data_IF_296527611730
#
_entry.id   IF_296527611730
#
_cell.length_a   1.000
_cell.length_b   1.000
_cell.length_c   1.000
_cell.angle_alpha   90.00
_cell.angle_beta   90.00
_cell.angle_gamma   90.00
#
_symmetry.space_group_name_H-M   'P 1'
#
loop_
_entity.id
_entity.type
_entity.pdbx_description
1 polymer ?
#
# COMPACT_ATOMS: atom_id res chain seq x y z
N UNK A 1 14.13 16.90 -41.32
CA UNK A 1 14.51 17.16 -39.86
C UNK A 1 13.73 17.61 -38.96
N UNK A 2 12.74 16.75 -38.35
CA UNK A 2 12.04 17.45 -36.81
C UNK A 2 12.58 18.08 -36.54
N UNK A 3 12.35 19.07 -35.93
CA UNK A 3 13.41 20.30 -35.00
C UNK A 3 12.20 19.27 -33.71
N UNK A 4 13.59 18.64 -32.99
CA UNK A 4 12.85 18.27 -31.43
C UNK A 4 12.96 19.49 -30.64
N UNK A 5 11.73 20.47 -30.42
CA UNK A 5 11.70 21.08 -30.01
C UNK A 5 11.43 21.28 -28.44
N UNK A 6 12.00 20.66 -27.61
CA UNK A 6 12.63 20.69 -26.28
C UNK A 6 12.43 22.08 -25.81
N UNK A 7 11.07 22.41 -25.26
CA UNK A 7 11.01 23.47 -24.62
C UNK A 7 10.19 23.44 -23.43
N UNK A 8 9.97 24.77 -22.54
CA UNK A 8 9.65 24.20 -21.44
C UNK A 8 8.28 23.70 -21.39
N UNK A 9 6.89 24.00 -22.47
CA UNK A 9 5.93 23.19 -22.74
C UNK A 9 6.23 21.68 -22.61
N UNK A 10 7.24 21.45 -23.20
CA UNK A 10 7.49 20.12 -23.33
C UNK A 10 7.52 18.92 -21.77
N UNK A 11 8.11 19.65 -20.83
CA UNK A 11 8.53 19.53 -19.30
C UNK A 11 6.81 19.28 -18.58
N UNK A 12 6.62 18.16 -18.41
CA UNK A 12 5.19 17.46 -17.53
C UNK A 12 6.20 17.23 -15.99
N UNK A 13 5.16 18.15 -15.03
CA UNK A 13 5.57 17.76 -13.76
C UNK A 13 4.70 16.81 -13.57
N UNK A 14 4.55 15.88 -12.84
CA UNK A 14 3.99 14.87 -12.32
C UNK A 14 3.89 14.56 -10.86
N UNK A 15 2.96 14.85 -10.36
CA UNK A 15 2.77 14.82 -9.00
C UNK A 15 1.42 13.80 -8.66
N UNK A 16 2.25 12.86 -7.04
CA UNK A 16 1.67 12.08 -6.81
C UNK A 16 1.58 10.73 -7.33
N UNK A 17 0.51 10.20 -7.00
CA UNK A 17 0.20 8.58 -6.93
C UNK A 17 0.24 8.82 -9.25
N UNK A 18 -0.31 9.62 -9.75
CA UNK A 18 -0.65 10.06 -10.87
C UNK A 18 0.99 9.36 -11.70
N UNK A 19 2.02 10.61 -10.87
CA UNK A 19 3.55 10.12 -11.66
C UNK A 19 3.83 8.37 -11.02
N UNK A 20 3.50 7.74 -10.39
CA UNK A 20 3.76 6.53 -9.94
C UNK A 20 2.77 5.42 -11.28
N UNK A 21 1.87 5.80 -11.41
CA UNK A 21 0.86 5.26 -12.84
C UNK A 21 2.07 5.22 -13.56
N UNK A 22 2.34 6.42 -14.03
CA UNK A 22 2.82 6.51 -15.55
C UNK A 22 4.39 6.22 -15.85
N UNK A 23 5.38 5.65 -14.41
CA UNK A 23 6.10 5.11 -14.37
C UNK A 23 6.43 4.37 -13.23
N UNK A 24 5.72 3.42 -13.19
CA UNK A 24 5.84 2.33 -12.46
C UNK A 24 6.77 1.61 -11.79
N UNK A 25 7.67 1.46 -13.27
CA UNK A 25 8.86 0.91 -13.07
C UNK A 25 10.18 0.96 -11.92
N UNK A 26 9.62 2.91 -12.11
CA UNK A 26 10.63 3.77 -10.98
C UNK A 26 10.50 3.00 -9.90
N UNK A 27 9.30 2.79 -9.72
CA UNK A 27 8.96 2.55 -7.91
C UNK A 27 8.84 0.80 -7.84
N UNK A 28 8.68 0.13 -8.33
CA UNK A 28 8.58 -1.30 -8.53
C UNK A 28 9.27 -2.34 -9.42
N UNK A 29 10.49 -1.22 -10.09
CA UNK A 29 11.07 -2.47 -10.74
C UNK A 29 10.70 -2.47 -12.22
N UNK A 30 9.41 -3.30 -12.45
CA UNK A 30 9.34 -3.76 -13.52
C UNK A 30 7.65 -4.18 -13.57
N UNK A 31 6.93 -3.67 -14.68
CA UNK A 31 5.48 -4.05 -14.79
C UNK A 31 4.81 -5.85 -15.44
N UNK A 32 6.27 -6.43 -15.34
CA UNK A 32 6.14 -7.78 -14.93
C UNK A 32 5.89 -9.00 -13.60
N UNK A 33 6.19 -10.23 -13.78
CA UNK A 33 5.81 -10.79 -12.73
C UNK A 33 6.63 -10.53 -11.28
N UNK A 34 7.85 -10.08 -11.52
CA UNK A 34 8.36 -9.62 -10.24
C UNK A 34 8.04 -7.97 -9.63
N UNK A 35 7.90 -7.19 -10.38
CA UNK A 35 7.13 -6.07 -10.00
C UNK A 35 5.89 -6.21 -9.46
N UNK A 36 4.73 -7.17 -9.96
CA UNK A 36 3.42 -7.80 -9.33
C UNK A 36 3.81 -7.99 -8.24
N UNK A 37 4.82 -9.03 -7.99
CA UNK A 37 4.85 -9.64 -6.63
C UNK A 37 5.40 -9.09 -5.76
N UNK A 38 6.30 -7.84 -6.24
CA UNK A 38 6.70 -6.64 -5.44
C UNK A 38 5.68 -5.73 -4.24
N UNK A 39 4.25 -5.70 -5.07
CA UNK A 39 3.37 -4.96 -4.37
C UNK A 39 2.98 -5.73 -3.16
N UNK A 40 2.98 -7.39 -3.03
CA UNK A 40 3.10 -7.48 -1.73
C UNK A 40 3.77 -7.62 -0.75
N UNK A 41 4.69 -7.50 -1.29
CA UNK A 41 5.90 -7.31 -0.23
C UNK A 41 6.22 -5.98 0.15
N UNK A 42 5.57 -4.77 -0.43
CA UNK A 42 5.34 -3.66 0.09
C UNK A 42 4.84 -3.51 1.72
N UNK A 43 3.26 -4.23 1.33
CA UNK A 43 2.27 -4.36 2.29
C UNK A 43 2.56 -5.75 3.23
N UNK A 44 3.16 -6.42 3.13
CA UNK A 44 4.38 -7.39 4.17
C UNK A 44 5.12 -6.75 5.00
N UNK A 45 5.79 -6.03 4.31
CA UNK A 45 6.82 -5.26 4.95
C UNK A 45 6.25 -4.37 6.04
N UNK A 46 5.22 -3.53 5.51
CA UNK A 46 4.85 -2.60 6.62
C UNK A 46 4.11 -3.73 7.94
N UNK A 47 3.65 -4.67 7.70
CA UNK A 47 2.90 -5.67 8.92
C UNK A 47 4.25 -6.28 9.36
N UNK A 48 5.35 -6.78 8.98
CA UNK A 48 6.95 -6.97 9.76
C UNK A 48 7.01 -5.76 10.46
N UNK A 49 7.23 -4.51 10.02
CA UNK A 49 7.71 -3.40 10.51
C UNK A 49 6.52 -3.48 12.19
N UNK A 50 5.51 -3.57 11.87
CA UNK A 50 4.48 -3.64 13.07
C UNK A 50 4.95 -4.74 14.15
N UNK A 51 5.27 -6.00 13.41
CA UNK A 51 5.71 -6.65 14.62
C UNK A 51 6.76 -6.65 15.11
N UNK A 52 8.38 -5.77 14.20
CA UNK A 52 9.12 -5.71 15.01
C UNK A 52 9.65 -4.67 15.70
N UNK A 53 8.50 -3.68 15.74
CA UNK A 53 8.49 -2.65 16.95
C UNK A 53 7.07 -3.36 18.35
N UNK A 54 7.16 -4.87 18.10
CA UNK A 54 6.43 -5.21 18.98
C UNK A 54 4.93 -5.34 19.51
N UNK A 55 4.43 -4.89 18.48
CA UNK A 55 3.05 -4.84 18.12
C UNK A 55 2.75 -5.89 17.21
N UNK A 56 2.06 -7.05 17.49
CA UNK A 56 1.61 -8.51 16.48
C UNK A 56 2.46 -9.18 16.76
N UNK A 57 2.30 -10.35 16.13
CA UNK A 57 2.67 -11.32 15.65
C UNK A 57 2.79 -12.45 14.75
N UNK A 58 0.98 -12.06 14.03
CA UNK A 58 0.63 -12.99 12.92
C UNK A 58 0.70 -12.42 11.89
N UNK A 59 1.14 -12.87 10.66
CA UNK A 59 0.96 -12.02 9.49
C UNK A 59 0.47 -13.05 8.79
N UNK A 60 -1.15 -12.60 7.91
CA UNK A 60 -1.42 -13.65 7.23
C UNK A 60 -1.65 -13.08 5.63
N UNK A 61 -1.07 -13.95 4.02
CA UNK A 61 -1.34 -13.57 3.23
C UNK A 61 -2.65 -14.41 2.30
N UNK A 62 -3.37 -14.00 2.02
CA UNK A 62 -3.98 -14.47 0.84
C UNK A 62 -4.18 -13.99 -0.42
N UNK A 63 -4.26 -15.08 -1.13
CA UNK A 63 -4.61 -14.55 -2.86
C UNK A 63 -5.81 -15.58 -2.76
N UNK A 64 -6.89 -13.97 -3.53
CA UNK A 64 -8.39 -14.81 -3.63
C UNK A 64 -8.53 -15.19 -4.82
N UNK A 65 -9.94 -15.35 -5.14
CA UNK A 65 -10.22 -16.45 -6.37
C UNK A 65 -10.25 -15.24 -7.34
N UNK A 66 -10.28 -13.87 -7.49
CA UNK A 66 -10.25 -13.12 -8.40
C UNK A 66 -8.93 -12.91 -8.77
N UNK A 67 -7.89 -13.44 -7.82
CA UNK A 67 -6.33 -13.16 -7.86
C UNK A 67 -6.03 -11.48 -7.09
N UNK A 68 -6.94 -11.25 -6.44
CA UNK A 68 -6.85 -9.87 -5.32
C UNK A 68 -5.91 -10.64 -4.29
N UNK A 69 -5.16 -10.24 -3.53
CA UNK A 69 -4.22 -9.99 -2.55
C UNK A 69 -4.70 -9.80 -1.07
N UNK A 70 -4.92 -10.32 0.13
CA UNK A 70 -5.47 -9.86 0.83
C UNK A 70 -3.99 -10.06 2.07
N UNK A 71 -3.51 -9.12 2.80
CA UNK A 71 -2.32 -9.05 3.63
C UNK A 71 -3.64 -8.42 4.73
N UNK A 72 -3.07 -9.64 5.89
CA UNK A 72 -3.44 -9.06 7.30
C UNK A 72 -2.64 -9.16 8.69
N UNK A 73 -2.59 -8.34 9.55
CA UNK A 73 -2.11 -8.23 10.71
C UNK A 73 -3.08 -8.00 12.13
N UNK A 74 -2.47 -8.49 13.40
CA UNK A 74 -2.90 -8.66 14.35
C UNK A 74 -1.86 -7.49 14.98
N UNK A 75 -1.31 -6.73 14.48
CA UNK A 75 -0.80 -5.23 14.97
C UNK A 75 -1.75 -4.34 15.83
N UNK A 76 -1.38 -2.93 15.75
CA UNK A 76 -2.13 -1.66 16.40
C UNK A 76 -3.10 -1.34 15.39
N UNK A 77 -3.36 -1.93 14.19
CA UNK A 77 -4.15 -1.25 13.61
C UNK A 77 -3.70 0.50 13.01
N UNK A 78 -4.17 0.16 11.99
CA UNK A 78 -3.29 1.59 11.02
C UNK A 78 -3.98 3.02 11.60
N UNK A 79 -3.25 4.01 12.04
CA UNK A 79 -4.68 5.27 12.59
C UNK A 79 -6.10 6.00 11.73
N UNK A 80 -6.59 5.96 12.44
CA UNK A 80 -7.93 6.32 11.83
C UNK A 80 -8.35 7.78 12.26
N UNK A 81 -7.66 8.45 12.97
CA UNK A 81 -8.25 9.91 13.52
C UNK A 81 -7.70 11.15 11.84
N UNK A 82 -8.16 12.15 12.55
CA UNK A 82 -8.11 12.77 10.81
C UNK A 82 -6.70 13.68 11.56
N UNK A 83 -6.33 13.95 10.01
CA UNK A 83 -4.64 14.19 10.00
C UNK A 83 -4.80 15.84 9.85
N UNK A 84 -3.64 16.71 10.36
CA UNK A 84 -3.44 17.74 10.60
C UNK A 84 -3.90 18.52 8.63
N UNK A 85 -4.08 17.86 8.04
CA UNK A 85 -4.26 18.18 6.49
C UNK A 85 -5.56 18.04 6.38
N UNK A 86 -6.67 18.27 7.33
CA UNK A 86 -7.70 18.16 7.44
C UNK A 86 -8.19 16.71 6.36
N UNK A 87 -7.54 15.64 6.19
CA UNK A 87 -7.86 14.17 5.21
C UNK A 87 -8.00 12.96 6.40
N UNK A 88 -8.45 12.42 6.16
CA UNK A 88 -8.44 10.95 7.31
C UNK A 88 -6.96 10.38 7.16
N UNK A 89 -6.66 9.88 8.52
CA UNK A 89 -4.93 9.64 8.16
C UNK A 89 -4.76 8.45 7.09
N UNK A 90 -5.43 7.38 7.05
CA UNK A 90 -5.65 5.71 6.05
C UNK A 90 -5.43 6.78 4.56
N UNK A 91 -6.34 7.79 4.63
CA UNK A 91 -6.35 8.74 3.06
C UNK A 91 -5.29 9.25 3.01
N UNK A 92 -4.49 10.63 3.63
CA UNK A 92 -3.04 10.47 3.86
C UNK A 92 -2.40 9.51 3.34
N UNK A 93 -1.78 8.15 4.21
CA UNK A 93 -1.43 7.38 3.95
C UNK A 93 -1.04 6.19 2.40
N UNK A 94 -1.95 5.98 2.02
CA UNK A 94 -2.48 5.52 0.44
C UNK A 94 -2.58 6.14 -0.28
N UNK A 95 -2.77 7.70 -0.44
CA UNK A 95 -2.68 8.78 -1.24
C UNK A 95 -1.93 9.37 -1.21
N UNK A 96 -1.00 9.89 -0.34
CA UNK A 96 0.28 11.00 -0.36
C UNK A 96 1.99 10.30 -0.30
N UNK A 97 2.70 10.35 -1.30
CA UNK A 97 4.22 9.75 -1.34
C UNK A 97 4.89 9.92 -0.34
N UNK A 98 5.61 9.63 0.67
CA UNK A 98 6.28 9.64 1.82
C UNK A 98 5.74 9.99 2.91
N UNK A 99 4.64 9.64 3.07
CA UNK A 99 3.41 9.94 4.28
C UNK A 99 3.65 8.72 5.44
N UNK A 100 4.10 8.21 5.16
CA UNK A 100 4.35 6.88 6.16
C UNK A 100 4.98 7.40 8.26
N UNK A 101 4.79 6.85 8.57
CA UNK A 101 5.40 7.17 10.11
C UNK A 101 6.51 6.64 10.42
N UNK A 102 7.66 6.36 9.55
CA UNK A 102 8.95 5.86 9.27
C UNK A 102 9.71 6.97 9.19
N UNK A 103 9.03 8.51 8.88
CA UNK A 103 9.56 9.90 8.59
C UNK A 103 9.80 10.66 10.01
N UNK A 104 9.47 10.38 10.67
CA UNK A 104 9.27 10.72 11.99
C UNK A 104 10.47 10.19 13.31
N UNK A 105 11.64 10.93 13.28
CA UNK A 105 12.34 10.44 14.36
C UNK A 105 12.03 10.53 15.83
N UNK A 106 10.97 11.07 16.18
CA UNK A 106 10.38 11.14 17.45
C UNK A 106 9.27 9.77 18.18
N UNK A 107 9.17 9.28 16.91
CA UNK A 107 7.91 7.98 16.81
C UNK A 107 8.18 6.88 16.51
N UNK A 108 9.12 7.09 14.85
CA UNK A 108 9.12 6.70 14.06
C UNK A 108 9.54 4.78 14.62
N UNK A 109 9.50 3.83 13.70
CA UNK A 109 9.94 2.93 14.06
C UNK A 109 12.14 2.83 14.17
N UNK A 110 12.44 2.21 15.21
CA UNK A 110 13.88 2.00 15.19
C UNK A 110 14.69 0.90 14.06
N UNK A 111 13.55 0.11 13.53
CA UNK A 111 13.97 -0.53 12.52
C UNK A 111 13.10 -0.81 11.62
N UNK A 112 13.52 -0.76 10.38
CA UNK A 112 12.46 -0.76 9.38
C UNK A 112 12.84 -1.86 7.93
N UNK A 113 11.65 -3.14 7.81
CA UNK A 113 12.01 -3.67 6.78
C UNK A 113 11.40 -3.00 5.42
N UNK A 114 10.17 -1.98 5.17
CA UNK A 114 10.51 -1.43 4.01
C UNK A 114 11.28 0.03 4.03
N UNK A 115 12.43 0.28 2.76
CA UNK A 115 12.89 0.76 2.84
C UNK A 115 12.92 2.47 2.34
N UNK A 116 11.27 2.77 1.81
CA UNK A 116 10.99 3.88 1.35
C UNK A 116 9.96 4.72 1.95
N UNK A 117 9.08 4.12 2.52
CA UNK A 117 8.00 4.78 3.24
C UNK A 117 6.96 5.11 2.16
N UNK A 118 7.41 4.83 0.73
CA UNK A 118 5.96 4.42 -0.10
C UNK A 118 5.41 3.19 -0.26
N UNK A 119 5.46 2.48 0.40
CA UNK A 119 4.80 1.47 -0.17
C UNK A 119 3.53 1.43 -0.35
N UNK A 120 2.99 1.88 0.46
CA UNK A 120 1.07 1.48 0.28
C UNK A 120 0.43 2.46 -0.36
N UNK A 121 0.89 3.41 -0.43
CA UNK A 121 0.96 4.34 -1.88
C UNK A 121 1.30 4.11 -3.34
N UNK A 122 2.13 3.23 -3.47
CA UNK A 122 2.47 3.07 -4.61
C UNK A 122 1.32 1.77 -5.33
N UNK A 123 1.20 0.71 -3.84
CA UNK A 123 0.19 -0.18 -4.40
C UNK A 123 -1.35 0.17 -4.47
N UNK A 124 -1.44 1.24 -3.70
CA UNK A 124 -2.75 1.83 -3.98
C UNK A 124 -2.50 2.24 -5.61
N UNK A 125 -1.50 3.35 -6.13
CA UNK A 125 -1.51 3.49 -7.64
C UNK A 125 -1.42 2.25 -8.38
N UNK A 126 -0.92 1.54 -7.81
CA UNK A 126 -1.16 0.70 -9.03
C UNK A 126 -1.95 -0.03 -8.91
N UNK A 127 -3.16 -0.25 -8.04
CA UNK A 127 -3.81 -1.28 -7.85
C UNK A 127 -5.51 -0.59 -9.04
N UNK A 128 -6.29 -1.48 -9.64
CA UNK A 128 -7.71 -1.11 -9.63
C UNK A 128 -8.53 -0.57 -8.66
N UNK A 129 -8.21 -1.49 -7.21
CA UNK A 129 -8.84 -0.99 -6.42
C UNK A 129 -8.24 -1.75 -5.27
N UNK A 130 -8.31 -1.00 -3.93
CA UNK A 130 -7.94 -1.32 -2.82
C UNK A 130 -8.36 -1.17 -1.58
N UNK A 131 -8.80 -1.92 -0.88
CA UNK A 131 -9.69 -1.71 0.73
C UNK A 131 -8.56 -1.82 1.69
N UNK A 132 -9.02 -0.89 2.85
CA UNK A 132 -7.90 -0.60 3.83
C UNK A 132 -9.22 -0.95 5.33
N UNK A 133 -9.05 -1.91 5.64
CA UNK A 133 -9.58 -2.49 7.37
C UNK A 133 -9.07 -2.18 8.57
N UNK A 134 -8.78 -1.06 9.35
CA UNK A 134 -8.50 -1.01 10.57
C UNK A 134 -9.17 -1.24 11.92
N UNK A 135 -8.51 -2.62 12.68
CA UNK A 135 -9.34 -2.87 13.87
C UNK A 135 -8.33 -1.95 14.79
N UNK A 136 -9.21 -0.90 15.44
CA UNK A 136 -8.77 0.17 16.09
C UNK A 136 -9.69 0.90 17.65
N UNK A 137 -9.17 0.94 18.20
CA UNK A 137 -9.93 1.66 20.08
C UNK A 137 -11.36 1.35 19.85
N UNK A 138 -11.22 -0.52 19.22
CA UNK A 138 -12.73 -0.90 19.51
C UNK A 138 -13.73 -0.76 18.68
N UNK A 139 -13.06 -0.58 17.05
CA UNK A 139 -14.11 -0.25 16.54
C UNK A 139 -13.46 -0.73 15.02
N UNK A 140 -13.96 -1.37 13.54
CA UNK A 140 -14.02 -1.52 12.35
C UNK A 140 -13.78 -0.26 11.32
N UNK A 141 -12.89 0.40 11.30
CA UNK A 141 -12.71 1.08 10.12
C UNK A 141 -12.28 1.04 9.05
N UNK A 142 -12.87 1.44 7.76
CA UNK A 142 -13.26 0.92 6.28
C UNK A 142 -12.23 2.13 5.33
N UNK A 143 -12.15 1.87 4.43
CA UNK A 143 -11.39 2.60 3.26
C UNK A 143 -11.30 1.92 2.40
N UNK A 144 -11.96 2.80 0.71
CA UNK A 144 -11.84 1.94 0.05
C UNK A 144 -11.49 3.21 -1.49
N UNK A 145 -10.53 2.41 -1.94
CA UNK A 145 -9.90 3.03 -3.20
C UNK A 145 -10.15 2.44 -4.84
N UNK A 146 -10.60 3.72 -5.87
CA UNK A 146 -10.56 2.73 -6.97
C UNK A 146 -9.45 3.32 -7.93
N UNK A 147 -9.88 2.74 -9.01
CA UNK A 147 -8.74 3.61 -10.61
C UNK A 147 -7.59 4.13 -10.14
N UNK A 148 -6.61 3.39 -9.32
CA UNK A 148 -5.30 4.09 -9.14
C UNK A 148 -5.48 4.93 -7.72
N UNK A 149 -6.43 4.73 -6.60
CA UNK A 149 -5.99 5.28 -5.94
C UNK A 149 -6.85 6.13 -5.33
N UNK A 150 -8.56 6.46 -6.30
CA UNK A 150 -9.05 7.53 -5.97
C UNK A 150 -10.05 7.11 -4.69
N UNK A 151 -10.00 7.73 -3.79
CA UNK A 151 -11.13 7.84 -2.50
C UNK A 151 -12.34 7.44 -2.53
N UNK A 152 -13.22 6.19 -2.59
CA UNK A 152 -14.52 6.30 -2.44
C UNK A 152 -15.17 6.21 -1.82
N UNK A 153 -15.79 7.08 -0.94
CA UNK A 153 -16.84 7.44 -0.10
C UNK A 153 -16.07 7.86 1.24
N UNK A 154 -15.02 8.18 1.49
CA UNK A 154 -14.28 8.16 2.95
C UNK A 154 -14.23 7.29 3.70
N UNK A 155 -13.73 7.10 4.61
CA UNK A 155 -13.08 6.10 6.07
C UNK A 155 -14.63 6.30 6.32
N UNK A 156 -15.34 5.08 6.85
CA UNK A 156 -16.44 4.42 7.18
C UNK A 156 -15.84 3.92 9.06
N UNK A 157 -16.60 3.40 9.73
CA UNK A 157 -16.87 2.97 10.70
C UNK A 157 -18.07 2.12 10.47
N UNK A 158 -17.81 0.50 10.64
CA UNK A 158 -18.40 -0.48 9.98
C UNK A 158 -18.94 -1.61 11.08
N UNK A 159 -18.45 -1.55 12.36
CA UNK A 159 -18.77 -2.30 13.47
C UNK A 159 -17.77 -2.23 14.42
N UNK A 160 -18.32 -2.75 15.36
CA UNK A 160 -17.16 -2.88 16.84
C UNK A 160 -16.50 -4.23 16.72
N UNK A 161 -15.06 -3.93 17.48
CA UNK A 161 -14.21 -5.09 17.60
C UNK A 161 -13.28 -5.15 19.23
N UNK A 162 -13.26 -5.89 19.17
CA UNK A 162 -12.19 -6.27 20.40
C UNK A 162 -10.83 -7.15 19.75
N UNK A 163 -10.42 -7.22 18.82
CA UNK A 163 -9.29 -7.43 17.97
C UNK A 163 -8.48 -5.96 17.86
N UNK A 164 -7.32 -5.74 17.28
CA UNK A 164 -6.43 -4.97 16.47
C UNK A 164 -5.77 -5.61 15.54
N UNK A 165 -5.33 -4.98 14.68
CA UNK A 165 -4.68 -4.89 13.64
C UNK A 165 -5.81 -4.50 12.15
N UNK A 166 -4.37 -4.85 11.21
CA UNK A 166 -4.78 -3.83 9.44
C UNK A 166 -5.11 -5.10 8.84
N UNK A 167 -5.77 -4.73 8.08
CA UNK A 167 -6.54 -5.81 6.54
C UNK A 167 -6.27 -4.77 5.36
N UNK A 168 -5.48 -5.01 4.37
CA UNK A 168 -5.13 -4.51 3.27
C UNK A 168 -5.38 -5.53 2.33
N UNK A 169 -6.86 -5.07 1.47
CA UNK A 169 -7.17 -6.07 -0.14
C UNK A 169 -6.98 -5.56 -1.04
N UNK A 170 -5.89 -5.69 -2.17
CA UNK A 170 -5.94 -4.77 -3.27
C UNK A 170 -5.93 -5.82 -4.53
N UNK A 171 -6.26 -5.36 -5.60
CA UNK A 171 -6.34 -6.03 -7.11
C UNK A 171 -5.29 -5.28 -7.96
N UNK A 172 -3.97 -5.72 -8.10
CA UNK A 172 -3.58 -4.82 -9.32
C UNK A 172 -4.38 -4.82 -10.73
N UNK A 173 -3.82 -3.15 -11.13
CA UNK A 173 -4.49 -2.93 -12.14
C UNK A 173 -3.59 -3.50 -13.35
N UNK A 174 -4.64 -4.52 -14.08
CA UNK A 174 -4.27 -4.87 -15.62
C UNK A 174 -4.33 -4.15 -16.90
N UNK A 175 -4.01 -2.51 -16.68
CA UNK A 175 -3.75 -1.99 -17.75
C UNK A 175 -2.09 -1.66 -17.47
N UNK A 176 -1.30 -1.81 -16.03
CA UNK A 176 -0.31 -1.68 -15.51
C UNK A 176 0.20 -2.89 -16.17
N UNK A 177 0.09 -3.96 -15.08
CA UNK A 177 1.16 -5.45 -15.35
C UNK A 177 0.75 -5.93 -16.45
N UNK A 178 1.47 -6.42 -17.78
CA UNK A 178 1.48 -7.38 -18.18
C UNK A 178 0.95 -8.83 -17.96
N UNK A 179 1.10 -9.15 -16.68
CA UNK A 179 0.17 -10.43 -15.68
C UNK A 179 -0.42 -9.89 -14.67
N UNK A 180 -1.45 -10.45 -13.95
CA UNK A 180 -2.08 -10.11 -12.45
C UNK A 180 -1.98 -11.32 -12.11
N UNK A 181 -1.59 -12.58 -12.58
CA UNK A 181 -1.93 -13.75 -11.69
C UNK A 181 -0.59 -14.13 -10.94
N UNK A 182 -0.70 -14.55 -9.57
CA UNK A 182 0.15 -14.40 -8.60
C UNK A 182 0.46 -15.73 -7.96
N UNK A 183 2.05 -15.95 -8.15
CA UNK A 183 2.75 -17.46 -7.69
C UNK A 183 2.52 -17.53 -6.25
N UNK A 184 1.76 -19.00 -5.83
CA UNK A 184 1.70 -18.86 -4.83
C UNK A 184 3.18 -19.79 -3.95
N UNK A 185 3.97 -20.51 -4.77
CA UNK A 185 5.32 -20.96 -4.59
C UNK A 185 5.98 -19.77 -4.40
N UNK A 186 5.97 -18.42 -4.66
CA UNK A 186 6.86 -17.26 -5.08
C UNK A 186 6.80 -16.85 -3.46
N UNK A 187 4.98 -16.94 -3.49
CA UNK A 187 4.74 -15.58 -2.00
C UNK A 187 5.39 -16.55 -0.51
N UNK A 188 4.99 -17.79 -0.69
CA UNK A 188 5.71 -18.80 -0.28
C UNK A 188 6.87 -18.96 0.58
N UNK A 189 7.81 -19.14 -0.43
CA UNK A 189 9.04 -18.91 -0.41
C UNK A 189 9.43 -17.95 0.19
N UNK A 190 9.32 -16.75 -0.53
CA UNK A 190 9.25 -15.19 0.23
C UNK A 190 9.14 -14.91 1.47
N UNK A 191 7.87 -15.69 1.87
CA UNK A 191 7.49 -15.08 3.42
C UNK A 191 8.09 -16.33 4.31
N UNK A 192 9.00 -17.82 4.11
CA UNK A 192 9.59 -18.03 4.88
C UNK A 192 10.91 -17.55 5.11
N UNK A 193 11.55 -17.26 4.30
CA UNK A 193 12.86 -16.50 4.08
C UNK A 193 12.72 -14.88 5.24
N UNK A 194 11.62 -14.50 5.28
CA UNK A 194 10.87 -13.19 6.24
C UNK A 194 10.72 -13.72 7.48
N UNK A 195 9.91 -14.76 7.93
CA UNK A 195 9.78 -15.16 9.14
C UNK A 195 10.72 -15.91 10.04
#
# INVERSE_FOLDING_TARGET
MEQNNYNAESIQILEGLEAVRKRPGMYIGSTGPRGLHHLVWEIVDNSIDEALAGFGREITVQINNDNSIRVSDNGRGVPCSMHKSGKNTIEVIFTVLHAGGKFSSENGYKVSAGLHGVGSSVVNALSSWLEVESNREGKIHKMRFENGGHPVGGMQIVGDTRKTGTTITFKPDPKIFSTTLYNYDTIKERLRETA
#
